data_IF_975127399814
#
_entry.id   IF_975127399814
#
_cell.length_a   1.000
_cell.length_b   1.000
_cell.length_c   1.000
_cell.angle_alpha   90.00
_cell.angle_beta   90.00
_cell.angle_gamma   90.00
#
_symmetry.space_group_name_H-M   'P 1'
#
loop_
_entity.id
_entity.type
_entity.pdbx_description
1 polymer ?
#
# COMPACT_ATOMS: atom_id res chain seq x y z
N UNK A 1 -16.00 -7.33 -6.63
CA UNK A 1 -14.70 -7.05 -8.06
C UNK A 1 -15.83 -7.75 -9.20
N UNK A 2 -16.69 -8.69 -9.37
CA UNK A 2 -17.39 -9.42 -10.39
C UNK A 2 -18.58 -8.65 -10.81
N UNK A 3 -19.01 -8.44 -9.20
CA UNK A 3 -20.35 -7.15 -9.46
C UNK A 3 -20.21 -5.60 -9.48
N UNK A 4 -18.40 -5.13 -9.79
CA UNK A 4 -18.67 -3.80 -10.43
C UNK A 4 -18.40 -3.76 -11.67
N UNK A 5 -17.99 -5.33 -12.21
CA UNK A 5 -17.66 -5.31 -13.65
C UNK A 5 -18.45 -5.85 -14.43
N UNK A 6 -19.96 -6.05 -13.82
CA UNK A 6 -21.07 -6.49 -14.39
C UNK A 6 -22.08 -5.81 -15.98
N UNK A 7 -21.50 -3.76 -15.34
CA UNK A 7 -22.50 -3.05 -16.05
C UNK A 7 -21.78 -2.70 -17.41
N UNK A 8 -20.40 -2.70 -17.44
CA UNK A 8 -19.61 -2.12 -18.72
C UNK A 8 -19.11 -3.98 -19.48
N UNK A 9 -19.45 -4.37 -20.34
CA UNK A 9 -19.17 -5.37 -21.01
C UNK A 9 -17.61 -4.73 -21.67
N UNK A 10 -17.67 -3.77 -21.80
CA UNK A 10 -16.53 -3.05 -23.28
C UNK A 10 -15.61 -2.56 -21.58
N UNK A 11 -16.03 -1.94 -20.33
CA UNK A 11 -14.40 -1.70 -19.68
C UNK A 11 -14.16 -2.91 -19.03
N UNK A 12 -14.61 -3.88 -18.88
CA UNK A 12 -13.86 -5.26 -18.56
C UNK A 12 -13.00 -5.77 -19.53
N UNK A 13 -13.16 -6.20 -20.86
CA UNK A 13 -12.42 -5.91 -21.81
C UNK A 13 -11.24 -5.14 -21.98
N UNK A 14 -11.56 -3.97 -21.55
CA UNK A 14 -10.39 -2.85 -21.55
C UNK A 14 -9.42 -3.07 -20.33
N UNK A 15 -9.85 -3.72 -19.70
CA UNK A 15 -8.80 -4.42 -18.43
C UNK A 15 -7.66 -5.46 -18.92
N UNK A 16 -8.84 -6.34 -19.72
CA UNK A 16 -7.74 -7.46 -20.00
C UNK A 16 -7.82 -7.49 -21.47
N UNK A 17 -6.89 -6.43 -22.09
CA UNK A 17 -6.18 -6.02 -23.43
C UNK A 17 -4.90 -7.13 -23.06
N UNK A 18 -4.45 -6.94 -24.63
CA UNK A 18 -3.13 -6.98 -24.61
C UNK A 18 -1.67 -6.56 -24.60
N UNK A 19 -2.49 -5.14 -24.40
CA UNK A 19 -1.61 -4.15 -23.55
C UNK A 19 -1.25 -4.23 -22.10
N UNK A 20 -2.10 -4.34 -21.14
CA UNK A 20 -2.22 -5.16 -19.44
C UNK A 20 -1.58 -6.25 -19.29
N UNK A 21 -1.90 -6.99 -20.43
CA UNK A 21 -1.66 -8.49 -19.93
C UNK A 21 0.55 -8.30 -20.26
N UNK A 22 0.28 -7.69 -21.05
CA UNK A 22 1.96 -7.37 -21.37
C UNK A 22 2.79 -6.41 -20.68
N UNK A 23 1.73 -5.01 -19.81
CA UNK A 23 2.57 -4.61 -18.68
C UNK A 23 2.34 -5.70 -17.54
N UNK A 24 1.83 -6.31 -17.20
CA UNK A 24 1.62 -7.34 -15.95
C UNK A 24 2.86 -7.93 -16.21
N UNK A 25 3.31 -8.86 -17.44
CA UNK A 25 4.54 -9.31 -17.66
C UNK A 25 5.69 -8.60 -17.41
N UNK A 26 5.75 -7.43 -18.33
CA UNK A 26 7.14 -6.69 -18.15
C UNK A 26 6.95 -6.20 -16.69
N UNK A 27 6.19 -5.84 -15.62
CA UNK A 27 6.17 -5.33 -14.46
C UNK A 27 6.83 -6.42 -13.43
N UNK A 28 6.04 -7.97 -13.89
CA UNK A 28 5.94 -9.41 -13.01
C UNK A 28 7.90 -9.64 -13.03
N UNK A 29 8.16 -9.28 -14.56
CA UNK A 29 10.31 -9.86 -14.54
C UNK A 29 10.46 -9.15 -14.40
N UNK A 30 10.57 -7.74 -14.08
CA UNK A 30 11.45 -6.59 -13.81
C UNK A 30 11.07 -6.52 -12.38
N UNK A 31 10.24 -6.96 -11.27
CA UNK A 31 10.55 -7.48 -10.05
C UNK A 31 10.95 -8.41 -9.92
N UNK A 32 10.66 -9.24 -10.64
CA UNK A 32 11.85 -10.80 -10.68
C UNK A 32 12.89 -10.61 -10.17
N UNK A 33 13.57 -9.99 -11.24
CA UNK A 33 15.10 -9.32 -12.05
C UNK A 33 15.92 -8.73 -10.61
N UNK A 34 15.07 -7.59 -10.80
CA UNK A 34 15.40 -6.60 -9.11
C UNK A 34 15.27 -7.65 -7.80
N UNK A 35 14.74 -8.27 -7.49
CA UNK A 35 14.57 -8.78 -6.18
C UNK A 35 15.06 -10.12 -6.25
N UNK A 36 15.68 -10.95 -7.25
CA UNK A 36 16.51 -12.44 -7.69
C UNK A 36 16.95 -12.37 -6.02
N UNK A 37 17.96 -11.82 -5.52
CA UNK A 37 18.66 -11.98 -4.21
C UNK A 37 17.89 -12.42 -2.84
N UNK A 38 16.52 -11.46 -3.05
CA UNK A 38 15.84 -12.19 -1.83
C UNK A 38 15.58 -13.61 -1.66
N UNK A 39 15.16 -14.37 -3.47
CA UNK A 39 14.39 -15.32 -3.48
C UNK A 39 15.74 -16.52 -3.33
N UNK A 40 17.24 -15.92 -3.87
CA UNK A 40 18.08 -16.88 -4.10
C UNK A 40 19.30 -16.71 -3.14
N UNK A 41 19.30 -15.43 -1.81
CA UNK A 41 20.35 -15.42 -1.06
C UNK A 41 19.66 -15.84 0.18
N UNK A 42 18.31 -16.82 0.54
CA UNK A 42 17.40 -16.35 1.76
C UNK A 42 17.61 -15.05 2.79
N UNK A 43 18.04 -14.03 2.16
CA UNK A 43 17.91 -12.54 2.59
C UNK A 43 16.37 -12.67 3.94
N UNK A 44 16.76 -12.91 5.21
CA UNK A 44 15.86 -12.58 6.42
C UNK A 44 16.38 -11.65 6.49
N UNK A 45 14.65 -10.91 7.02
CA UNK A 45 14.33 -9.67 7.72
C UNK A 45 15.02 -10.39 9.35
N UNK A 46 15.13 -9.20 10.55
CA UNK A 46 15.53 -10.13 11.97
C UNK A 46 13.90 -10.51 11.95
N UNK A 47 12.92 -9.75 12.04
CA UNK A 47 11.38 -10.35 11.91
C UNK A 47 11.08 -11.78 11.89
N UNK A 48 11.91 -12.33 10.78
CA UNK A 48 11.26 -13.44 10.10
C UNK A 48 12.05 -14.00 10.78
N UNK A 49 13.47 -14.00 11.24
CA UNK A 49 13.88 -15.10 12.16
C UNK A 49 13.60 -15.26 13.59
N UNK A 50 12.07 -14.37 13.74
CA UNK A 50 11.78 -14.45 15.12
C UNK A 50 10.17 -14.99 14.81
N UNK A 51 9.86 -15.68 13.92
CA UNK A 51 8.75 -16.06 12.97
C UNK A 51 8.99 -17.78 12.34
N UNK A 52 7.98 -18.31 12.76
CA UNK A 52 8.11 -19.77 12.43
C UNK A 52 7.40 -19.79 10.99
N UNK A 53 7.30 -20.75 10.34
CA UNK A 53 6.43 -20.94 9.30
C UNK A 53 5.35 -20.83 9.38
N UNK A 54 4.75 -21.09 10.36
CA UNK A 54 3.27 -20.89 10.98
C UNK A 54 3.56 -19.55 11.36
N UNK A 55 2.65 -18.68 10.94
CA UNK A 55 3.03 -16.97 11.60
C UNK A 55 2.02 -16.85 12.75
N UNK A 56 1.72 -16.86 13.43
CA UNK A 56 0.69 -16.63 14.60
C UNK A 56 0.72 -15.11 15.62
N UNK A 57 1.74 -14.56 15.29
CA UNK A 57 1.80 -13.25 15.61
C UNK A 57 1.00 -12.41 15.45
N UNK A 58 -0.27 -12.62 15.05
CA UNK A 58 -1.20 -11.55 14.77
C UNK A 58 -1.99 -10.57 15.77
N UNK A 59 -1.30 -10.65 17.24
CA UNK A 59 -1.82 -10.43 18.23
C UNK A 59 -1.03 -9.29 18.53
N UNK A 60 0.55 -9.42 17.84
CA UNK A 60 0.92 -7.80 17.62
C UNK A 60 0.75 -7.16 16.66
N UNK A 61 0.11 -7.69 15.59
CA UNK A 61 -0.49 -6.68 13.96
C UNK A 61 -1.64 -5.95 14.86
N UNK A 62 -2.54 -6.99 15.44
CA UNK A 62 -3.52 -6.22 15.86
C UNK A 62 -3.65 -5.22 16.80
N UNK A 63 -2.58 -5.56 17.40
CA UNK A 63 -2.05 -4.43 18.98
C UNK A 63 -2.02 -2.93 17.86
N UNK A 64 -1.27 -3.28 16.69
CA UNK A 64 -0.81 -2.16 15.93
C UNK A 64 -1.83 -1.62 15.10
N UNK A 65 -2.98 -1.76 15.45
CA UNK A 65 -3.59 -1.90 14.28
C UNK A 65 -4.30 -2.38 12.87
N UNK A 66 -3.35 -3.34 12.76
CA UNK A 66 -3.55 -3.66 11.62
C UNK A 66 -4.14 -4.57 11.41
N UNK A 67 -5.19 -4.78 11.87
CA UNK A 67 -6.12 -6.34 11.67
C UNK A 67 -6.68 -6.95 10.56
N UNK A 68 -6.01 -6.17 9.52
CA UNK A 68 -6.38 -6.53 8.10
C UNK A 68 -5.30 -8.03 7.70
N UNK A 69 -4.16 -7.69 8.12
CA UNK A 69 -3.11 -8.80 7.68
C UNK A 69 -3.83 -10.39 8.63
N UNK A 70 -4.54 -10.29 9.91
CA UNK A 70 -4.91 -11.53 10.44
C UNK A 70 -6.52 -12.21 9.52
N UNK A 71 -6.41 -11.10 8.74
CA UNK A 71 -8.19 -11.96 7.59
C UNK A 71 -6.72 -12.65 6.36
N UNK A 72 -5.94 -11.51 5.97
CA UNK A 72 -4.90 -12.45 5.14
C UNK A 72 -4.07 -13.65 5.59
N UNK A 73 -4.03 -13.67 6.73
CA UNK A 73 -3.29 -14.65 7.78
C UNK A 73 -4.51 -16.08 7.57
N UNK A 74 -5.73 -15.73 7.57
CA UNK A 74 -6.87 -16.77 7.87
C UNK A 74 -6.83 -17.47 6.23
N UNK A 75 -6.81 -16.31 5.32
CA UNK A 75 -7.22 -16.93 3.68
C UNK A 75 -5.77 -17.90 2.96
N UNK A 76 -4.49 -17.55 4.24
CA UNK A 76 -3.54 -18.68 4.31
C UNK A 76 -3.09 -19.57 5.03
N UNK A 77 -4.24 -20.12 5.30
CA UNK A 77 -3.97 -21.26 6.53
C UNK A 77 -2.75 -21.04 7.63
N UNK A 78 -2.46 -19.39 7.64
CA UNK A 78 -1.25 -19.04 8.77
C UNK A 78 0.20 -19.53 8.67
N UNK A 79 0.02 -20.03 6.88
CA UNK A 79 1.18 -20.66 6.41
C UNK A 79 1.82 -19.42 5.91
N UNK A 80 3.53 -19.47 5.78
CA UNK A 80 4.25 -18.21 5.14
C UNK A 80 5.09 -19.19 4.27
N UNK A 81 5.03 -18.80 3.20
CA UNK A 81 5.90 -19.90 2.03
C UNK A 81 6.60 -18.29 1.62
N UNK A 82 7.43 -17.83 1.52
CA UNK A 82 8.59 -16.82 1.44
C UNK A 82 8.63 -16.66 -0.18
N UNK A 83 9.08 -17.50 -0.85
CA UNK A 83 8.92 -17.41 -2.19
C UNK A 83 7.73 -17.36 -2.78
N UNK A 84 6.64 -17.94 -2.16
CA UNK A 84 5.50 -18.12 -3.56
C UNK A 84 4.58 -16.42 -2.96
N UNK A 85 4.93 -16.34 -1.66
CA UNK A 85 4.20 -14.59 -0.75
C UNK A 85 4.39 -13.57 -1.55
N UNK A 86 6.60 -13.61 -2.22
CA UNK A 86 6.44 -12.99 -3.02
C UNK A 86 6.25 -12.82 -4.47
N UNK A 87 6.28 -14.10 -4.89
CA UNK A 87 5.91 -14.01 -6.15
C UNK A 87 3.90 -13.38 -6.53
N UNK A 88 3.50 -13.96 -5.58
CA UNK A 88 2.01 -13.21 -5.46
C UNK A 88 1.88 -11.88 -5.22
N UNK A 89 2.97 -11.51 -4.11
CA UNK A 89 3.63 -10.09 -3.98
C UNK A 89 3.75 -9.13 -5.71
N UNK A 90 4.73 -10.09 -6.28
CA UNK A 90 4.81 -9.27 -7.79
C UNK A 90 3.47 -9.17 -8.45
N UNK A 91 2.49 -10.19 -8.36
CA UNK A 91 1.77 -10.08 -9.32
C UNK A 91 0.89 -8.83 -9.05
N UNK A 92 0.25 -8.68 -7.91
CA UNK A 92 -0.46 -7.71 -6.76
C UNK A 92 0.16 -6.55 -7.57
N UNK A 93 1.41 -5.97 -7.25
CA UNK A 93 2.20 -4.66 -8.02
C UNK A 93 1.94 -4.73 -8.92
N UNK A 94 2.07 -5.63 -9.87
CA UNK A 94 1.84 -5.53 -11.38
C UNK A 94 0.17 -4.75 -11.63
N UNK A 95 -0.60 -5.49 -11.24
CA UNK A 95 -2.59 -5.33 -11.26
C UNK A 95 -2.39 -3.89 -10.98
N UNK A 96 -1.43 -3.75 -9.52
CA UNK A 96 -1.79 -2.00 -9.08
C UNK A 96 -1.03 -0.74 -10.29
N UNK A 97 -0.39 -1.19 -11.16
CA UNK A 97 0.28 -0.59 -12.27
C UNK A 97 -0.30 -0.61 -13.30
N UNK A 98 -1.10 -1.23 -13.36
CA UNK A 98 -2.01 -1.49 -15.00
C UNK A 98 -3.15 -0.52 -14.42
N UNK A 99 -3.32 -0.63 -13.20
CA UNK A 99 -4.82 0.15 -12.73
C UNK A 99 -3.94 1.73 -12.58
N UNK A 100 -3.30 2.47 -11.98
CA UNK A 100 -2.95 3.34 -12.19
C UNK A 100 -2.34 3.73 -13.57
N UNK A 101 -2.08 3.46 -14.61
CA UNK A 101 -1.65 3.67 -15.47
C UNK A 101 -2.86 3.77 -16.46
N UNK A 102 -3.93 3.03 -16.36
CA UNK A 102 -5.76 3.57 -16.94
C UNK A 102 -6.05 4.55 -15.74
N UNK A 103 -5.98 4.94 -15.10
CA UNK A 103 -6.44 5.97 -14.03
C UNK A 103 -5.42 7.25 -14.65
N UNK A 104 -4.34 7.13 -14.70
CA UNK A 104 -3.17 8.39 -15.27
C UNK A 104 -3.40 8.60 -16.68
N UNK A 105 -3.89 7.66 -17.76
CA UNK A 105 -3.98 7.65 -19.37
C UNK A 105 -2.90 7.56 -19.56
N UNK A 106 -1.71 6.82 -19.19
CA UNK A 106 -0.73 6.78 -19.71
C UNK A 106 -0.74 5.82 -20.91
N UNK A 107 -0.32 6.28 -22.29
CA UNK A 107 -0.26 5.76 -23.52
C UNK A 107 0.87 5.13 -23.79
N UNK A 108 2.17 6.24 -23.50
CA UNK A 108 3.64 6.40 -24.18
C UNK A 108 4.33 5.01 -23.57
N UNK A 109 4.94 4.45 -24.45
CA UNK A 109 5.60 2.69 -23.83
C UNK A 109 6.94 3.21 -22.88
N UNK A 110 7.27 5.01 -23.14
CA UNK A 110 8.52 4.89 -22.66
C UNK A 110 8.33 5.53 -21.17
N UNK A 111 7.20 6.56 -20.84
CA UNK A 111 6.37 6.61 -19.82
C UNK A 111 5.99 5.40 -18.54
N UNK A 112 5.55 4.15 -19.32
CA UNK A 112 5.39 3.28 -18.68
C UNK A 112 6.38 2.68 -18.49
N UNK A 113 7.54 2.43 -18.95
CA UNK A 113 8.70 1.54 -19.16
C UNK A 113 9.40 2.44 -17.71
N UNK A 114 9.67 3.65 -17.77
CA UNK A 114 9.60 4.44 -16.92
C UNK A 114 9.34 4.63 -15.35
N UNK A 115 7.75 4.16 -15.11
CA UNK A 115 7.34 4.09 -14.11
C UNK A 115 7.20 2.68 -13.51
N UNK A 116 7.65 1.99 -14.10
CA UNK A 116 7.81 0.28 -14.00
C UNK A 116 9.16 0.31 -13.60
N UNK A 117 9.98 0.97 -13.53
CA UNK A 117 11.49 1.15 -13.30
C UNK A 117 11.07 1.61 -12.06
N UNK A 118 10.77 2.93 -11.45
CA UNK A 118 10.67 4.03 -10.61
C UNK A 118 10.13 2.65 -9.54
N UNK A 119 8.89 1.81 -9.32
CA UNK A 119 8.80 1.47 -8.78
C UNK A 119 8.97 0.14 -8.18
N UNK A 120 9.74 -0.54 -9.45
CA UNK A 120 10.76 -1.82 -9.37
C UNK A 120 12.17 -1.60 -8.28
N UNK A 121 12.59 -0.44 -8.65
CA UNK A 121 13.74 0.08 -8.20
C UNK A 121 13.76 0.75 -6.80
N UNK A 122 12.13 0.75 -6.76
CA UNK A 122 12.57 1.80 -5.25
C UNK A 122 12.89 1.09 -3.88
N UNK A 123 13.51 1.63 -3.00
CA UNK A 123 14.06 0.71 -1.87
C UNK A 123 12.74 0.09 -0.72
N UNK A 124 11.50 1.30 -0.75
CA UNK A 124 10.58 1.03 0.10
C UNK A 124 9.84 -0.69 -0.60
N UNK A 125 9.83 -0.81 -2.16
CA UNK A 125 9.51 -2.04 -2.65
C UNK A 125 10.09 -3.17 -2.02
N UNK A 126 11.73 -2.87 -2.51
CA UNK A 126 12.43 -4.04 -1.59
C UNK A 126 12.05 -4.31 -0.07
N UNK A 127 11.92 -3.46 0.48
CA UNK A 127 11.74 -3.21 2.12
C UNK A 127 10.42 -3.41 2.31
N UNK A 128 9.28 -3.70 1.26
CA UNK A 128 7.83 -4.15 1.69
C UNK A 128 8.00 -5.28 1.28
N UNK A 129 8.58 -5.88 0.06
CA UNK A 129 8.82 -8.03 -0.16
C UNK A 129 9.88 -8.47 1.00
N UNK A 130 10.99 -7.65 1.76
CA UNK A 130 11.50 -8.69 3.30
C UNK A 130 10.72 -8.87 4.30
N UNK A 131 9.81 -8.09 4.05
CA UNK A 131 8.51 -8.82 5.34
C UNK A 131 7.89 -9.96 4.64
N UNK A 132 8.32 -10.85 4.16
CA UNK A 132 7.58 -11.52 3.58
C UNK A 132 6.11 -12.35 4.07
N UNK A 133 5.99 -12.37 5.52
CA UNK A 133 5.29 -13.13 6.11
C UNK A 133 3.81 -11.91 6.04
N UNK A 134 4.13 -10.45 6.14
CA UNK A 134 2.62 -9.38 5.49
C UNK A 134 3.32 -8.86 4.19
N UNK A 135 3.56 -9.56 3.24
CA UNK A 135 4.11 -8.94 2.03
C UNK A 135 3.03 -8.79 1.07
N UNK A 136 2.30 -9.69 1.33
CA UNK A 136 0.59 -10.55 0.49
C UNK A 136 0.04 -9.02 0.95
N UNK A 137 -0.25 -9.10 2.55
CA UNK A 137 -1.04 -7.67 3.01
C UNK A 137 -0.30 -6.39 2.74
N UNK A 138 0.32 -6.09 2.43
CA UNK A 138 1.51 -4.50 2.38
C UNK A 138 0.96 -4.52 0.68
N UNK A 139 1.03 -5.47 -0.16
CA UNK A 139 0.65 -5.26 -1.22
C UNK A 139 -0.45 -5.61 -2.00
N UNK A 140 -1.63 -5.91 -1.32
CA UNK A 140 -2.47 -5.97 -1.25
C UNK A 140 -3.31 -4.28 -0.71
N UNK A 141 -2.62 -3.77 0.15
CA UNK A 141 -3.14 -2.79 0.80
C UNK A 141 -2.38 -1.62 -0.77
N UNK A 142 -1.82 -1.62 -0.58
CA UNK A 142 -1.06 -0.36 -2.22
C UNK A 142 -2.19 -0.85 -3.51
N UNK A 143 -2.75 -2.19 -4.08
CA UNK A 143 -3.88 -2.07 -4.74
C UNK A 143 -4.80 -1.82 -4.44
N UNK A 144 -5.61 -1.44 -2.97
CA UNK A 144 -6.64 -1.44 -2.40
C UNK A 144 -6.68 0.68 -2.51
N UNK A 145 -5.35 0.97 -2.24
CA UNK A 145 -5.02 2.43 -2.25
C UNK A 145 -5.09 3.03 -3.45
N UNK A 146 -5.06 2.38 -4.81
CA UNK A 146 -5.04 2.69 -5.80
C UNK A 146 -6.39 2.22 -6.39
N UNK A 147 -7.50 1.74 -6.03
CA UNK A 147 -8.56 1.05 -6.85
C UNK A 147 -9.34 1.60 -6.01
N UNK A 148 -9.17 2.59 -4.98
CA UNK A 148 -10.06 3.63 -3.98
C UNK A 148 -10.65 4.87 -4.96
N UNK A 149 -9.35 5.28 -5.48
CA UNK A 149 -9.22 6.16 -6.07
C UNK A 149 -9.94 5.90 -7.49
N UNK A 150 -9.29 5.07 -8.17
CA UNK A 150 -9.59 4.08 -9.50
C UNK A 150 -11.29 4.38 -9.56
N UNK A 151 -12.05 3.64 -8.70
CA UNK A 151 -13.52 3.40 -8.58
C UNK A 151 -14.26 4.45 -8.20
N UNK A 152 -13.99 5.52 -7.50
CA UNK A 152 -14.52 6.74 -7.40
C UNK A 152 -14.52 7.98 -8.14
N UNK A 153 -13.09 7.64 -9.01
CA UNK A 153 -13.04 8.87 -10.37
C UNK A 153 -13.95 7.96 -11.40
N UNK A 154 -14.15 6.65 -11.78
CA UNK A 154 -14.50 6.26 -13.10
C UNK A 154 -15.74 5.04 -12.62
N UNK A 155 -16.18 5.18 -11.34
CA UNK A 155 -18.00 4.32 -11.63
C UNK A 155 -18.80 5.59 -11.63
N UNK A 156 -19.68 5.16 -12.10
CA UNK A 156 -20.98 6.13 -12.62
C UNK A 156 -21.84 6.07 -11.75
N UNK A 157 -22.07 5.17 -10.98
CA UNK A 157 -23.36 4.88 -9.63
C UNK A 157 -22.67 5.50 -8.78
N UNK A 158 -23.43 6.51 -8.64
CA UNK A 158 -23.02 7.09 -7.43
C UNK A 158 -22.56 6.40 -6.00
N UNK A 159 -23.91 5.35 -5.43
CA UNK A 159 -23.58 4.40 -4.26
C UNK A 159 -22.64 3.74 -4.45
N UNK A 160 -21.78 3.25 -5.26
CA UNK A 160 -21.37 2.15 -5.45
C UNK A 160 -20.13 3.09 -5.36
N UNK A 161 -19.71 4.22 -6.48
CA UNK A 161 -18.43 4.88 -6.32
C UNK A 161 -17.69 5.22 -4.61
N UNK A 162 -18.89 5.74 -3.84
CA UNK A 162 -18.96 6.15 -2.06
C UNK A 162 -18.35 4.77 -1.76
N UNK A 163 -19.28 4.08 -1.71
CA UNK A 163 -19.38 2.78 -0.45
C UNK A 163 -18.24 1.79 -1.25
N UNK A 164 -17.69 1.34 -2.23
CA UNK A 164 -16.96 0.59 -2.74
C UNK A 164 -15.42 1.69 -2.24
N UNK A 165 -15.57 2.56 -3.03
CA UNK A 165 -14.03 3.67 -2.21
C UNK A 165 -14.09 3.39 -0.73
N UNK A 166 -14.88 4.00 -0.26
CA UNK A 166 -14.72 3.68 1.40
C UNK A 166 -14.32 2.77 1.87
N UNK A 167 -15.24 1.69 1.32
CA UNK A 167 -14.63 0.03 2.06
C UNK A 167 -12.79 -0.50 1.67
N UNK A 168 -12.35 0.23 0.79
CA UNK A 168 -11.15 0.01 -0.29
C UNK A 168 -10.32 1.03 0.89
N UNK A 169 -10.43 1.82 1.42
CA UNK A 169 -9.94 3.14 2.60
C UNK A 169 -9.74 2.02 3.22
N UNK A 170 -10.60 1.69 4.05
CA UNK A 170 -10.62 0.94 5.31
C UNK A 170 -9.81 -0.64 5.31
N UNK A 171 -9.98 -1.52 3.99
CA UNK A 171 -9.15 -2.59 4.00
C UNK A 171 -7.68 -2.07 3.98
N UNK A 172 -7.35 -0.93 2.97
CA UNK A 172 -5.95 -0.78 2.54
C UNK A 172 -5.67 -0.57 4.24
N UNK A 173 -6.17 0.59 5.16
CA UNK A 173 -5.75 1.36 6.25
C UNK A 173 -5.62 0.07 7.13
N UNK A 174 -6.39 -0.96 7.57
CA UNK A 174 -6.48 -2.24 7.80
C UNK A 174 -5.13 -2.81 8.08
N UNK A 175 -4.85 -2.74 6.94
CA UNK A 175 -3.36 -3.91 6.69
C UNK A 175 -2.06 -3.01 6.57
N UNK A 176 -2.01 -1.67 6.87
CA UNK A 176 -1.04 -0.84 7.43
C UNK A 176 -1.28 0.52 6.74
N UNK A 177 -1.40 1.04 7.71
CA UNK A 177 -1.99 2.85 7.56
C UNK A 177 -1.35 3.71 7.44
N UNK A 178 0.09 3.06 6.70
CA UNK A 178 1.49 4.08 6.26
C UNK A 178 0.44 4.22 4.65
N UNK A 179 -0.12 2.98 4.32
CA UNK A 179 -0.47 3.40 2.64
C UNK A 179 -2.12 4.27 2.86
N UNK A 180 -2.41 5.29 4.14
CA UNK A 180 -2.88 6.58 3.27
C UNK A 180 -2.38 7.57 2.91
N UNK A 181 -0.95 7.50 2.87
CA UNK A 181 -0.11 8.47 2.28
C UNK A 181 0.09 8.29 0.59
N UNK A 182 -0.19 6.93 0.24
CA UNK A 182 -0.52 7.00 -1.28
C UNK A 182 -1.43 6.91 -1.72
N UNK A 183 -2.87 6.99 -0.85
CA UNK A 183 -4.28 7.35 -1.33
C UNK A 183 -3.80 8.83 -1.72
N UNK A 184 -3.37 9.36 -0.50
CA UNK A 184 -3.52 11.12 -0.40
C UNK A 184 -2.50 11.55 -1.44
N UNK A 185 -1.30 11.18 -1.78
CA UNK A 185 -0.69 11.20 -2.87
C UNK A 185 -1.02 10.99 -4.46
N UNK A 186 -1.69 9.88 -4.54
CA UNK A 186 -2.67 9.09 -5.92
C UNK A 186 -3.29 10.78 -5.68
N UNK A 187 -4.14 10.49 -4.86
CA UNK A 187 -5.23 11.44 -4.99
C UNK A 187 -5.06 13.30 -5.37
N UNK A 188 -3.47 13.75 -5.03
CA UNK A 188 -3.49 15.17 -5.38
C UNK A 188 -2.81 14.88 -6.62
N UNK A 189 -1.99 13.92 -7.03
CA UNK A 189 -1.41 13.86 -8.30
C UNK A 189 -2.44 13.75 -9.42
N UNK A 190 -3.61 13.26 -9.28
CA UNK A 190 -4.74 13.05 -10.33
C UNK A 190 -5.63 14.49 -10.02
N UNK A 191 -5.74 14.64 -9.20
CA UNK A 191 -6.45 16.19 -9.22
C UNK A 191 -5.52 17.10 -9.90
N UNK A 192 -4.09 17.49 -9.88
CA UNK A 192 -3.44 18.07 -10.78
C UNK A 192 -3.29 17.86 -12.49
N UNK A 193 -2.86 16.71 -12.44
CA UNK A 193 -3.66 16.18 -13.91
C UNK A 193 -4.74 16.70 -14.53
N UNK A 194 -5.95 16.48 -13.58
CA UNK A 194 -6.93 17.24 -14.35
C UNK A 194 -7.10 18.15 -14.29
N UNK A 195 -6.51 19.09 -13.32
CA UNK A 195 -6.46 20.58 -13.30
C UNK A 195 -5.49 21.28 -14.72
N UNK A 196 -4.72 19.77 -15.35
CA UNK A 196 -3.87 20.23 -16.27
C UNK A 196 -4.72 20.37 -17.40
N UNK A 197 -5.34 19.21 -17.42
CA UNK A 197 -6.42 18.65 -18.35
C UNK A 197 -7.65 19.44 -18.68
N UNK A 198 -7.35 20.98 -17.77
CA UNK A 198 -9.35 21.57 -17.63
C UNK A 198 -10.19 20.78 -17.60
N UNK A 199 -10.38 19.30 -16.52
CA UNK A 199 -11.21 18.54 -16.41
C UNK A 199 -11.50 18.51 -14.88
N UNK A 200 -11.04 19.41 -14.19
CA UNK A 200 -11.28 19.58 -12.91
C UNK A 200 -12.81 19.62 -12.27
N UNK A 201 -13.40 19.48 -11.35
CA UNK A 201 -14.16 19.57 -10.34
C UNK A 201 -13.96 19.07 -9.34
N UNK A 202 -14.00 20.88 -8.49
CA UNK A 202 -13.69 20.89 -7.23
C UNK A 202 -14.34 20.17 -6.34
N UNK A 203 -16.18 20.17 -6.75
CA UNK A 203 -16.55 19.67 -5.60
C UNK A 203 -16.80 18.27 -5.38
N UNK A 204 -16.73 17.32 -6.74
CA UNK A 204 -16.16 15.71 -6.73
C UNK A 204 -15.03 15.54 -5.96
N UNK A 205 -13.74 16.41 -5.97
CA UNK A 205 -12.45 16.33 -5.20
C UNK A 205 -13.18 16.54 -3.84
N UNK A 206 -13.74 17.58 -3.49
CA UNK A 206 -14.29 18.23 -2.08
C UNK A 206 -14.57 16.55 -1.34
N UNK A 207 -15.64 15.86 -2.25
CA UNK A 207 -16.54 14.72 -1.69
C UNK A 207 -15.61 13.50 -1.26
N UNK A 208 -14.57 13.54 -2.43
CA UNK A 208 -13.47 12.44 -1.90
C UNK A 208 -12.96 12.51 -0.83
N UNK A 209 -12.37 13.56 -0.37
CA UNK A 209 -11.47 14.27 0.91
C UNK A 209 -12.71 13.49 2.23
N UNK A 210 -13.98 13.71 1.82
CA UNK A 210 -14.82 13.72 3.07
C UNK A 210 -14.76 12.32 3.00
N UNK A 211 -14.95 11.07 2.29
CA UNK A 211 -15.15 9.91 1.74
C UNK A 211 -13.55 9.54 2.44
N UNK A 212 -12.60 9.86 1.78
CA UNK A 212 -11.10 9.63 2.55
C UNK A 212 -11.57 9.60 4.29
N UNK A 213 -11.79 10.91 4.68
CA UNK A 213 -12.09 11.16 6.51
C UNK A 213 -13.10 9.97 6.91
N UNK A 214 -14.02 9.91 6.23
CA UNK A 214 -15.06 8.94 6.79
C UNK A 214 -14.24 7.10 6.94
N UNK A 215 -14.00 6.95 5.58
CA UNK A 215 -12.87 5.75 5.63
C UNK A 215 -12.02 5.69 7.08
N UNK A 216 -11.06 7.00 7.21
CA UNK A 216 -10.70 6.93 7.84
C UNK A 216 -11.32 6.82 9.81
N UNK A 217 -12.12 7.71 9.84
CA UNK A 217 -13.25 7.25 11.22
C UNK A 217 -13.79 6.14 10.85
N UNK A 218 -14.15 5.64 10.25
CA UNK A 218 -14.54 3.65 10.16
C UNK A 218 -13.81 2.65 10.29
N UNK A 219 -12.23 2.94 10.05
CA UNK A 219 -11.21 2.26 10.48
C UNK A 219 -11.05 2.51 11.87
N UNK A 220 -10.88 3.70 12.41
CA UNK A 220 -10.33 3.30 13.24
C UNK A 220 -11.73 2.92 14.66
N UNK A 221 -12.91 3.21 14.54
CA UNK A 221 -13.68 2.35 15.08
C UNK A 221 -13.58 1.11 14.98
N UNK A 222 -13.50 0.43 13.57
CA UNK A 222 -13.26 -1.11 13.54
C UNK A 222 -11.69 -1.78 13.92
N UNK A 223 -11.11 -1.10 13.94
CA UNK A 223 -9.59 -1.37 14.84
C UNK A 223 -9.85 -1.35 16.54
N UNK A 224 -11.10 -0.32 17.30
CA UNK A 224 -10.97 -0.54 18.22
C UNK A 224 -11.51 -1.37 18.80
N UNK A 225 -13.05 -1.98 17.57
CA UNK A 225 -13.72 -3.54 18.13
C UNK A 225 -12.63 -4.52 18.05
N UNK A 226 -11.62 -4.27 16.84
CA UNK A 226 -11.00 -5.71 17.08
C UNK A 226 -10.06 -5.56 17.95
N UNK A 227 -9.62 -4.67 18.58
CA UNK A 227 -8.61 -4.57 19.90
C UNK A 227 -9.58 -5.35 21.04
N UNK A 228 -11.17 -5.06 21.23
CA UNK A 228 -11.99 -5.86 22.08
C UNK A 228 -12.03 -7.32 21.95
N UNK A 229 -12.38 -7.59 20.52
CA UNK A 229 -13.09 -9.08 20.24
C UNK A 229 -11.59 -10.15 20.37
N UNK A 230 -10.65 -9.47 19.71
CA UNK A 230 -9.15 -10.12 20.12
C UNK A 230 -8.73 -10.13 21.53
N UNK A 231 -8.85 -9.30 22.87
CA UNK A 231 -8.73 -9.25 24.23
C UNK A 231 -6.94 -8.73 24.01
N UNK A 232 -6.64 -7.71 23.12
CA UNK A 232 -5.27 -6.73 22.88
C UNK A 232 -5.38 -5.49 23.28
N UNK A 233 -4.66 -5.14 24.10
CA UNK A 233 -4.31 -3.51 24.53
C UNK A 233 -3.53 -3.31 23.00
N UNK A 234 -4.16 -1.99 22.58
CA UNK A 234 -2.88 -1.08 21.84
C UNK A 234 -1.32 -0.54 22.10
N UNK A 235 -0.56 -1.34 21.42
CA UNK A 235 0.78 -1.16 21.47
C UNK A 235 1.18 0.11 21.71
N UNK A 236 2.38 0.32 22.68
CA UNK A 236 2.92 1.64 22.40
C UNK A 236 4.02 1.93 21.36
N UNK A 237 4.44 0.99 20.83
CA UNK A 237 5.55 0.73 20.22
C UNK A 237 5.35 2.62 18.93
N UNK A 238 6.29 3.11 18.75
CA UNK A 238 6.06 4.17 18.34
C UNK A 238 5.51 5.33 18.51
N UNK A 239 4.46 5.03 19.32
CA UNK A 239 3.81 6.38 20.42
C UNK A 239 2.61 6.03 19.51
N UNK A 240 1.86 5.01 19.05
CA UNK A 240 0.84 4.65 18.46
C UNK A 240 -0.32 4.60 19.49
N UNK A 241 0.05 4.35 20.79
CA UNK A 241 -1.37 4.96 21.95
C UNK A 241 -1.54 6.02 22.12
N UNK A 242 -0.52 7.09 21.57
CA UNK A 242 -0.56 8.22 22.16
C UNK A 242 -0.92 9.06 21.17
N UNK A 243 -1.70 9.13 19.98
CA UNK A 243 -2.90 9.49 18.82
C UNK A 243 -4.07 10.59 20.09
N UNK A 244 -3.52 11.62 19.76
CA UNK A 244 -4.33 12.80 20.38
C UNK A 244 -3.87 14.21 20.31
N UNK A 245 -4.75 15.09 20.61
CA UNK A 245 -4.07 16.32 20.48
C UNK A 245 -2.76 17.07 20.16
N UNK A 246 -2.51 16.38 21.30
CA UNK A 246 -0.59 16.97 21.36
C UNK A 246 0.04 16.44 19.98
N UNK A 247 -0.64 15.48 19.19
CA UNK A 247 0.21 15.07 18.53
C UNK A 247 0.01 16.04 17.19
N UNK A 248 -1.62 16.54 17.28
CA UNK A 248 -1.90 17.15 15.58
C UNK A 248 -1.14 18.82 16.03
N UNK A 249 -0.71 19.22 17.37
CA UNK A 249 -0.15 20.07 18.13
C UNK A 249 1.35 20.12 17.34
N UNK A 250 2.23 18.59 17.09
CA UNK A 250 3.23 18.92 16.83
C UNK A 250 3.40 18.23 15.35
N UNK A 251 2.56 18.08 14.35
CA UNK A 251 2.45 17.88 12.83
C UNK A 251 3.83 18.95 12.34
N UNK A 252 3.54 20.14 12.53
CA UNK A 252 4.49 20.87 11.87
C UNK A 252 6.06 20.44 11.85
N UNK A 253 6.37 20.30 13.28
CA UNK A 253 7.71 19.54 13.40
C UNK A 253 7.51 18.21 12.97
N UNK A 254 6.91 17.55 13.33
CA UNK A 254 7.52 15.63 11.88
C UNK A 254 7.20 16.01 10.79
N UNK A 255 6.82 17.16 10.44
CA UNK A 255 6.32 17.22 8.58
C UNK A 255 8.32 17.36 8.41
N UNK A 256 8.81 18.69 9.00
CA UNK A 256 10.45 19.10 9.06
C UNK A 256 10.88 17.54 9.31
N UNK A 257 10.84 17.11 10.00
CA UNK A 257 11.88 15.95 10.35
C UNK A 257 11.77 14.74 9.42
N UNK A 258 10.46 14.63 8.94
CA UNK A 258 10.13 13.42 8.01
C UNK A 258 10.66 14.19 6.58
N UNK A 259 11.06 15.34 6.47
CA UNK A 259 11.63 15.92 5.22
C UNK A 259 13.30 16.05 5.43
N UNK A 260 13.90 16.08 6.37
CA UNK A 260 14.97 16.02 7.03
C UNK A 260 15.69 14.16 6.67
N UNK A 261 14.80 13.41 6.91
CA UNK A 261 14.82 12.35 7.35
C UNK A 261 15.09 11.53 5.72
N UNK A 262 14.09 11.64 5.04
CA UNK A 262 14.22 11.78 3.61
C UNK A 262 15.29 12.18 3.04
N UNK A 263 15.64 13.46 3.05
CA UNK A 263 16.85 13.79 2.94
C UNK A 263 18.03 13.34 3.33
N UNK A 264 18.14 13.14 4.37
CA UNK A 264 19.74 11.93 5.12
C UNK A 264 19.24 10.64 4.57
N UNK A 265 18.07 9.85 3.93
CA UNK A 265 18.44 8.59 3.48
C UNK A 265 19.00 8.69 2.04
N UNK A 266 17.77 9.68 1.04
CA UNK A 266 18.63 9.39 0.05
C UNK A 266 19.56 10.07 -0.47
N UNK A 267 20.06 11.14 0.21
CA UNK A 267 21.18 12.08 -0.41
C UNK A 267 22.47 12.19 0.63
N UNK A 268 22.32 11.32 1.66
CA UNK A 268 23.61 11.43 2.92
C UNK A 268 23.70 10.33 2.72
N UNK A 269 24.93 9.29 3.09
CA UNK A 269 25.62 8.71 3.40
C UNK A 269 25.85 8.22 4.57
N UNK A 270 25.34 9.26 5.49
CA UNK A 270 25.15 9.25 7.05
C UNK A 270 24.73 7.83 7.91
N UNK A 271 23.67 7.60 7.13
CA UNK A 271 22.78 6.64 7.89
C UNK A 271 23.33 5.17 7.91
N UNK A 272 24.53 4.72 6.39
CA UNK A 272 24.65 3.71 6.23
C UNK A 272 26.25 3.76 7.71
N UNK A 273 26.62 4.52 7.61
CA UNK A 273 27.89 5.38 8.36
C UNK A 273 27.44 4.57 9.71
N UNK A 274 26.05 5.14 10.16
CA UNK A 274 25.59 4.51 11.56
C UNK A 274 25.16 3.56 11.96
N UNK A 275 24.87 2.75 10.89
CA UNK A 275 24.61 1.53 10.81
C UNK A 275 25.73 0.76 11.04
N UNK A 276 26.57 0.89 10.65
CA UNK A 276 27.95 -0.01 10.77
C UNK A 276 28.63 0.55 12.05
N UNK A 277 28.43 1.49 12.35
CA UNK A 277 29.15 1.94 13.87
C UNK A 277 28.56 1.06 14.97
N UNK A 278 27.41 1.06 14.58
CA UNK A 278 26.38 0.59 15.62
C UNK A 278 26.76 -1.42 15.80
N UNK A 279 27.07 -1.67 14.54
CA UNK A 279 27.02 -3.16 14.59
C UNK A 279 28.80 -3.17 14.73
N UNK A 280 29.59 -2.65 14.76
CA UNK A 280 30.75 -2.63 15.32
C UNK A 280 30.88 -2.81 17.18
N UNK A 281 30.14 -2.36 17.34
CA UNK A 281 30.28 -2.29 19.18
C UNK A 281 29.20 -3.47 19.69
N UNK A 282 29.62 -4.68 19.18
CA UNK A 282 28.94 -6.02 19.44
C UNK A 282 29.98 -6.70 19.36
#
# INVERSE_FOLDING_TARGET
>A
IYVILKKDGDNMKSLINKRNLLIILITFIFLFLTHLPLMTKNILSADILLNNVFYNGYSWEISLGRFGLYVVGLLKCFLTIPHIDILISYFIISISLVILFDLFSFRKKEDIILYILIICLNPITSATLLFDYCSIGYTLAFLCSILSIYVYYKEENKIKKYLFSLILIVVALSMYQAYLSVIVTTFIIYNIKLLLEKKENFKLSLKYILTLLMGAILYFIIMKISLLVFHVNMSNYSGADKIGLQTLLSISKKIGLSYKLFYEYYCTEKIVKNIYIKNNIL
#
